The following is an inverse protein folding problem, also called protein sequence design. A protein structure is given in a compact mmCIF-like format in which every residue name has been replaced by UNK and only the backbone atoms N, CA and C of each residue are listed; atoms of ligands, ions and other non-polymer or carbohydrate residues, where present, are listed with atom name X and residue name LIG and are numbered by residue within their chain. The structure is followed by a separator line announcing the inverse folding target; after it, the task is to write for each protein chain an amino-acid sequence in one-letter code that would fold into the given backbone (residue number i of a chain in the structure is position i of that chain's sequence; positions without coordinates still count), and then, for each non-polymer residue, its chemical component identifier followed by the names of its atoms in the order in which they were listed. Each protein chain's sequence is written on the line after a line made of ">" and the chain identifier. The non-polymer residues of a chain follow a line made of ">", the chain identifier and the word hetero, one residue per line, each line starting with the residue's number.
data_IF_135639792545
#
_entry.id   IF_135639792545
#
_cell.length_a   1.000
_cell.length_b   1.000
_cell.length_c   1.000
_cell.angle_alpha   90.00
_cell.angle_beta   90.00
_cell.angle_gamma   90.00
#
_symmetry.space_group_name_H-M   'P 1'
#
loop_
_entity.id
_entity.type
_entity.pdbx_description
1 polymer ?
#
# COMPACT_ATOMS: atom_id res chain seq x y z
N UNK A 1 -24.84 -22.88 22.46
CA UNK A 1 -25.40 -22.41 21.39
C UNK A 1 -24.31 -21.32 21.05
N UNK A 2 -23.92 -20.56 21.58
CA UNK A 2 -22.95 -19.67 20.93
C UNK A 2 -21.24 -20.20 20.46
N UNK A 3 -21.04 -20.93 20.97
CA UNK A 3 -19.58 -21.86 20.36
C UNK A 3 -19.82 -22.71 18.91
N UNK A 4 -21.24 -23.44 18.55
CA UNK A 4 -21.82 -23.41 17.25
C UNK A 4 -21.97 -22.54 16.18
N UNK A 5 -22.16 -21.50 16.48
CA UNK A 5 -21.89 -20.51 15.55
C UNK A 5 -20.67 -19.43 15.03
N UNK A 6 -19.80 -19.88 16.72
CA UNK A 6 -18.32 -18.84 16.85
C UNK A 6 -17.22 -19.73 15.84
N UNK A 7 -17.17 -21.18 15.89
CA UNK A 7 -16.61 -22.08 15.01
C UNK A 7 -15.94 -21.51 13.61
N UNK A 8 -17.50 -21.51 12.64
CA UNK A 8 -17.81 -21.46 11.28
C UNK A 8 -17.05 -20.29 11.23
N UNK A 9 -17.99 -19.26 12.08
CA UNK A 9 -17.33 -17.43 11.47
C UNK A 9 -15.96 -17.21 11.68
N UNK A 10 -15.32 -18.07 12.51
CA UNK A 10 -14.12 -17.45 12.65
C UNK A 10 -13.02 -18.27 11.43
N UNK A 11 -13.48 -19.16 10.87
CA UNK A 11 -12.76 -20.24 10.19
C UNK A 11 -13.27 -19.20 8.75
N UNK A 12 -14.53 -19.07 8.53
CA UNK A 12 -14.55 -17.83 7.49
C UNK A 12 -13.53 -16.32 7.15
N UNK A 13 -13.60 -16.09 8.65
CA UNK A 13 -12.77 -14.62 8.90
C UNK A 13 -11.64 -14.80 8.76
N UNK A 14 -10.53 -15.90 9.38
CA UNK A 14 -9.04 -16.65 9.04
C UNK A 14 -9.18 -16.58 7.61
N UNK A 15 -9.95 -17.24 6.64
CA UNK A 15 -9.75 -17.41 5.08
C UNK A 15 -10.25 -16.52 4.47
N UNK A 16 -11.26 -15.25 5.05
CA UNK A 16 -10.89 -13.68 4.19
C UNK A 16 -10.21 -12.87 4.20
N UNK A 17 -9.38 -13.00 5.43
CA UNK A 17 -7.90 -12.40 6.24
C UNK A 17 -6.77 -12.75 4.99
N UNK A 18 -6.82 -14.16 5.03
CA UNK A 18 -5.83 -14.47 4.04
C UNK A 18 -5.71 -14.12 2.14
N UNK A 19 -6.95 -13.83 2.25
CA UNK A 19 -7.26 -13.20 0.22
C UNK A 19 -6.88 -11.81 0.62
N UNK A 20 -7.67 -11.34 1.70
CA UNK A 20 -7.07 -9.73 1.93
C UNK A 20 -6.03 -9.57 1.95
N UNK A 21 -4.90 -10.43 2.37
CA UNK A 21 -3.54 -9.95 2.72
C UNK A 21 -2.69 -10.86 1.09
N UNK A 22 -2.76 -11.40 0.29
CA UNK A 22 -2.78 -11.68 -1.07
C UNK A 22 -3.17 -10.55 -1.97
N UNK A 23 -4.28 -10.02 -2.13
CA UNK A 23 -4.63 -8.94 -2.94
C UNK A 23 -4.20 -7.50 -2.65
N UNK A 24 -3.69 -7.55 -1.07
CA UNK A 24 -2.40 -6.32 -0.71
C UNK A 24 -1.14 -6.32 -1.61
N UNK A 25 -1.05 -7.22 -1.01
CA UNK A 25 0.86 -8.04 -1.72
C UNK A 25 0.70 -7.66 -3.09
N UNK A 26 -0.65 -7.72 -3.74
CA UNK A 26 -0.26 -7.54 -5.12
C UNK A 26 0.30 -6.04 -5.68
N UNK A 27 -0.40 -5.07 -4.66
CA UNK A 27 -0.20 -3.52 -5.11
C UNK A 27 1.28 -3.41 -5.11
N UNK A 28 2.34 -3.49 -4.19
CA UNK A 28 3.89 -3.42 -4.99
C UNK A 28 4.12 -3.93 -5.07
N UNK A 29 3.87 -5.11 -5.98
CA UNK A 29 4.23 -6.67 -6.65
C UNK A 29 4.13 -5.80 -8.15
N UNK A 30 2.68 -5.11 -8.13
CA UNK A 30 2.79 -4.14 -10.18
C UNK A 30 3.48 -3.10 -10.00
N UNK A 31 3.75 -2.58 -8.39
CA UNK A 31 4.51 -1.17 -8.46
C UNK A 31 6.10 -1.43 -9.00
N UNK A 32 6.64 -2.60 -8.67
CA UNK A 32 7.95 -3.08 -8.64
C UNK A 32 7.98 -3.71 -9.99
N UNK A 33 6.98 -4.38 -10.59
CA UNK A 33 7.15 -4.83 -12.13
C UNK A 33 7.15 -3.59 -12.93
N UNK A 34 6.33 -2.60 -13.01
CA UNK A 34 6.66 -1.48 -13.45
C UNK A 34 7.90 -0.73 -13.42
N UNK A 35 8.17 -0.79 -11.98
CA UNK A 35 9.60 0.15 -12.39
C UNK A 35 10.89 -0.60 -12.71
N UNK A 36 10.68 -1.70 -12.55
CA UNK A 36 12.09 -2.56 -13.17
C UNK A 36 12.03 -3.42 -14.15
N UNK A 37 10.58 -3.70 -14.96
CA UNK A 37 10.64 -4.28 -16.14
C UNK A 37 10.24 -5.21 -16.37
N UNK A 38 10.25 -6.14 -15.12
CA UNK A 38 10.09 -7.24 -14.40
C UNK A 38 8.93 -7.90 -14.71
N UNK A 39 8.76 -9.69 -15.03
CA UNK A 39 7.42 -10.88 -15.02
C UNK A 39 6.76 -9.92 -13.53
N UNK A 40 5.66 -9.44 -13.80
CA UNK A 40 5.24 -9.12 -12.14
C UNK A 40 4.70 -11.08 -11.26
N UNK A 41 4.90 -12.19 -11.75
CA UNK A 41 5.03 -13.49 -11.11
C UNK A 41 6.58 -13.66 -10.45
N UNK A 42 7.62 -12.98 -11.19
CA UNK A 42 8.65 -12.80 -10.55
C UNK A 42 8.52 -11.97 -9.15
N UNK A 43 7.96 -10.78 -9.22
CA UNK A 43 7.61 -9.25 -8.37
C UNK A 43 6.73 -10.25 -7.06
N UNK A 44 5.64 -10.83 -7.37
CA UNK A 44 5.00 -11.27 -6.35
C UNK A 44 5.60 -12.19 -5.53
N UNK A 45 6.54 -13.64 -6.46
CA UNK A 45 6.68 -14.44 -5.42
C UNK A 45 8.10 -13.61 -4.54
N UNK A 46 9.09 -12.74 -5.02
CA UNK A 46 10.31 -12.36 -4.01
C UNK A 46 9.88 -11.25 -3.41
N UNK A 47 9.15 -10.45 -3.59
CA UNK A 47 8.55 -9.69 -2.10
C UNK A 47 7.59 -10.30 -1.15
N UNK A 48 6.80 -11.59 -1.24
CA UNK A 48 6.58 -12.63 -0.19
C UNK A 48 7.71 -13.43 0.35
N UNK A 49 9.07 -13.64 -0.67
CA UNK A 49 9.58 -14.67 0.19
C UNK A 49 10.40 -13.27 0.84
N UNK A 50 10.52 -12.73 0.59
CA UNK A 50 11.44 -11.33 1.28
C UNK A 50 10.63 -10.79 2.72
N UNK A 51 9.52 -10.54 2.77
CA UNK A 51 8.69 -10.29 3.87
C UNK A 51 8.61 -11.41 4.21
N UNK A 52 8.04 -12.31 4.49
CA UNK A 52 7.94 -13.76 4.99
C UNK A 52 9.33 -14.67 5.95
N UNK A 53 10.42 -14.08 5.42
CA UNK A 53 11.42 -14.55 5.46
C UNK A 53 12.03 -13.78 7.04
N UNK A 54 11.98 -11.64 6.61
CA UNK A 54 12.05 -11.26 7.64
C UNK A 54 11.16 -11.28 8.83
N UNK A 55 9.77 -11.53 8.35
CA UNK A 55 8.92 -11.46 9.53
C UNK A 55 9.16 -12.69 10.68
N UNK A 56 9.67 -13.79 9.56
CA UNK A 56 9.81 -15.34 10.16
C UNK A 56 11.12 -14.94 11.58
N UNK A 57 12.45 -14.26 10.48
CA UNK A 57 13.77 -14.38 11.68
C UNK A 57 13.33 -13.08 12.70
N UNK A 58 12.98 -12.06 12.55
CA UNK A 58 13.05 -10.82 13.17
C UNK A 58 11.66 -10.58 14.45
N UNK A 59 10.83 -11.81 14.51
CA UNK A 59 9.57 -11.55 15.00
C UNK A 59 8.53 -10.11 15.44
N UNK A 60 7.61 -10.14 16.19
CA UNK A 60 6.43 -8.79 16.06
C UNK A 60 7.53 -7.49 15.90
N UNK A 61 8.84 -7.67 16.77
CA UNK A 61 9.56 -6.22 16.48
C UNK A 61 10.11 -5.86 15.16
N UNK A 62 10.72 -6.74 14.20
CA UNK A 62 10.94 -6.84 13.28
C UNK A 62 10.03 -5.88 12.58
N UNK A 63 8.59 -6.69 12.39
CA UNK A 63 7.56 -6.64 11.87
C UNK A 63 7.36 -4.90 11.97
N UNK A 64 7.51 -4.33 13.13
CA UNK A 64 6.72 -2.88 13.91
C UNK A 64 7.70 -1.81 12.99
N UNK A 65 9.68 -2.82 13.12
CA UNK A 65 10.48 -1.96 12.42
C UNK A 65 9.73 -1.07 10.91
N UNK A 66 9.84 -2.42 10.49
CA UNK A 66 9.28 -2.39 8.74
C UNK A 66 8.19 -1.59 8.47
N UNK A 67 6.93 -1.30 9.44
CA UNK A 67 6.02 -1.11 9.28
C UNK A 67 6.42 0.81 9.08
N UNK A 68 6.82 1.17 10.46
CA UNK A 68 7.77 2.44 10.71
C UNK A 68 8.36 2.90 9.62
N UNK A 69 9.56 2.25 8.89
CA UNK A 69 10.26 2.55 7.83
C UNK A 69 9.14 2.46 6.28
N UNK A 70 7.80 1.94 6.36
CA UNK A 70 7.24 2.13 5.56
C UNK A 70 6.40 2.89 5.41
N UNK A 71 5.50 3.35 6.79
CA UNK A 71 5.07 4.73 6.61
C UNK A 71 5.76 6.05 6.49
N UNK A 72 6.96 6.05 7.18
CA UNK A 72 8.01 7.43 6.41
C UNK A 72 8.31 7.14 4.78
N UNK A 73 8.29 6.36 4.61
CA UNK A 73 8.47 6.54 2.89
C UNK A 73 7.45 6.50 2.49
N UNK A 74 6.14 6.38 2.79
CA UNK A 74 5.17 6.86 1.99
C UNK A 74 4.84 8.15 2.33
N UNK A 75 5.11 8.94 3.63
CA UNK A 75 4.74 10.16 3.93
C UNK A 75 6.05 10.93 2.71
N UNK A 76 6.90 10.38 3.04
CA UNK A 76 8.19 11.04 1.60
C UNK A 76 7.75 11.12 0.23
N UNK A 77 7.58 9.75 -0.39
CA UNK A 77 6.76 9.77 -1.64
C UNK A 77 5.75 10.13 -1.91
N UNK A 78 4.84 10.46 -1.16
CA UNK A 78 3.74 11.52 -1.05
C UNK A 78 4.15 12.97 -1.16
N UNK A 79 4.62 13.68 0.02
CA UNK A 79 5.31 14.91 -0.31
C UNK A 79 5.94 14.96 -1.53
N UNK A 80 7.19 14.05 -2.04
CA UNK A 80 7.78 14.33 -3.28
C UNK A 80 6.85 14.41 -4.34
N UNK A 81 5.52 13.55 -5.02
CA UNK A 81 4.57 13.91 -5.56
C UNK A 81 3.89 15.08 -5.61
N UNK A 82 3.60 15.67 -4.46
CA UNK A 82 3.04 16.52 -4.33
C UNK A 82 3.80 17.84 -4.98
N UNK A 83 5.00 18.23 -3.70
CA UNK A 83 5.98 19.01 -4.93
C UNK A 83 6.88 19.13 -6.53
N UNK A 84 6.68 17.60 -6.99
CA UNK A 84 6.97 17.38 -8.44
C UNK A 84 5.54 17.96 -8.83
N UNK A 85 3.89 17.52 -8.69
CA UNK A 85 2.86 17.91 -9.13
C UNK A 85 2.94 19.80 -9.17
N UNK A 86 3.13 20.59 -8.23
CA UNK A 86 3.27 21.84 -8.14
C UNK A 86 4.07 22.71 -8.87
N UNK A 87 5.70 21.81 -9.44
CA UNK A 87 6.65 22.44 -9.75
C UNK A 87 6.22 22.43 -11.30
N UNK A 88 5.58 21.22 -11.82
CA UNK A 88 4.77 20.57 -13.00
C UNK A 88 3.88 21.85 -13.84
N UNK A 89 3.50 22.18 -13.12
CA UNK A 89 2.11 22.88 -13.07
C UNK A 89 2.26 24.56 -12.84
N UNK A 90 3.49 24.81 -12.25
CA UNK A 90 4.26 26.13 -12.53
C UNK A 90 3.69 27.18 -11.27
N UNK A 91 3.30 26.71 -9.99
CA UNK A 91 3.01 27.36 -8.41
C UNK A 91 1.56 26.82 -8.25
N UNK A 92 1.73 26.45 -7.14
CA UNK A 92 0.13 26.23 -6.09
C UNK A 92 -0.45 26.88 -6.66
N UNK A 93 -1.02 28.69 -6.63
CA UNK A 93 -1.91 29.23 -7.57
C UNK A 93 -2.24 28.63 -8.80
N UNK A 94 -1.55 28.00 -9.76
CA UNK A 94 -1.83 27.65 -10.97
C UNK A 94 -2.72 26.22 -10.19
N UNK A 95 -1.64 25.68 -10.29
CA UNK A 95 -2.38 24.00 -9.75
C UNK A 95 -3.82 24.30 -8.78
N UNK A 96 -3.88 25.43 -8.11
CA UNK A 96 -5.59 25.88 -7.30
C UNK A 96 -6.42 26.30 -8.68
N UNK A 97 -5.90 26.68 -9.32
CA UNK A 97 -6.77 27.54 -10.36
C UNK A 97 -7.14 26.51 -11.27
N UNK A 98 -6.26 25.43 -11.56
CA UNK A 98 -6.60 23.99 -12.37
C UNK A 98 -7.35 23.48 -11.65
N UNK A 99 -7.59 22.99 -10.73
CA UNK A 99 -8.10 22.35 -9.56
C UNK A 99 -10.06 22.76 -9.85
N UNK A 100 -9.98 24.22 -9.65
CA UNK A 100 -11.39 25.16 -9.55
C UNK A 100 -11.74 24.61 -10.99
N UNK A 101 -11.30 25.08 -11.97
CA UNK A 101 -11.66 25.07 -13.15
C UNK A 101 -12.30 23.52 -13.51
N UNK A 102 -11.14 22.79 -12.66
CA UNK A 102 -11.66 21.38 -13.01
C UNK A 102 -13.05 20.76 -12.40
N UNK A 103 -13.70 21.89 -11.89
CA UNK A 103 -14.34 20.99 -10.67
C UNK A 103 -14.12 20.54 -9.50
N UNK A 104 -12.80 20.53 -9.12
CA UNK A 104 -12.51 19.22 -8.19
C UNK A 104 -12.08 20.10 -7.03
N UNK A 105 -13.16 21.75 -6.31
CA UNK A 105 -13.17 22.05 -5.27
C UNK A 105 -14.81 22.25 -5.35
N UNK A 106 -15.24 22.20 -5.11
CA UNK A 106 -16.52 22.36 -4.70
C UNK A 106 -16.15 23.30 -3.30
N UNK A 107 -16.59 24.22 -3.19
CA UNK A 107 -17.05 24.87 -1.65
C UNK A 107 -18.85 25.16 -1.93
N UNK A 108 -19.29 24.56 -1.29
CA UNK A 108 -20.57 24.16 -0.83
C UNK A 108 -20.17 24.75 0.77
#
# INVERSE_FOLDING_TARGET
>A
MVRAYLFPVLNFLFHAQLIYMAIVLYGPALALSQTAGLNIWLCVISIGVICTFYSSVGGMRAVIWADVLQAIVMAIGLLAVIIQGLISLGGFKRTFSIASRGGRIEFD
#
